data_IF_947204927996
#
_entry.id   IF_947204927996
#
_cell.length_a   1.000
_cell.length_b   1.000
_cell.length_c   1.000
_cell.angle_alpha   90.00
_cell.angle_beta   90.00
_cell.angle_gamma   90.00
#
_symmetry.space_group_name_H-M   'P 1'
#
loop_
_entity.id
_entity.type
_entity.pdbx_description
1 polymer ?
#
# COMPACT_ATOMS: atom_id res chain seq x y z
N UNK A 1 -37.71 54.84 -30.84
CA UNK A 1 -37.68 53.72 -31.62
C UNK A 1 -36.26 53.13 -32.22
N UNK A 2 -34.82 53.19 -32.00
CA UNK A 2 -33.67 52.67 -31.81
C UNK A 2 -33.30 52.49 -30.69
N UNK A 3 -33.24 52.63 -29.41
CA UNK A 3 -33.21 51.99 -28.55
C UNK A 3 -33.91 50.48 -28.13
N UNK A 4 -35.01 50.26 -28.32
CA UNK A 4 -35.71 49.19 -28.65
C UNK A 4 -35.59 47.47 -28.96
N UNK A 5 -34.65 48.34 -30.02
CA UNK A 5 -33.54 47.16 -30.64
C UNK A 5 -32.77 46.40 -30.42
N UNK A 6 -32.11 47.53 -29.16
CA UNK A 6 -30.53 47.11 -28.87
C UNK A 6 -31.04 46.19 -27.64
N UNK A 7 -31.95 46.63 -27.01
CA UNK A 7 -32.24 45.94 -25.66
C UNK A 7 -32.62 44.58 -26.11
N UNK A 8 -33.52 44.11 -27.20
CA UNK A 8 -34.14 42.87 -27.63
C UNK A 8 -32.56 41.89 -28.40
N UNK A 9 -31.82 42.55 -29.05
CA UNK A 9 -30.29 42.17 -28.99
C UNK A 9 -29.59 41.55 -27.79
N UNK A 10 -29.55 42.19 -27.00
CA UNK A 10 -28.91 41.95 -25.51
C UNK A 10 -29.75 41.03 -25.15
N UNK A 11 -30.76 40.90 -25.09
CA UNK A 11 -31.68 39.44 -24.45
C UNK A 11 -31.05 37.68 -24.84
N UNK A 12 -31.19 38.32 -26.43
CA UNK A 12 -31.23 36.99 -27.34
C UNK A 12 -29.83 36.26 -27.29
N UNK A 13 -28.60 36.94 -26.41
CA UNK A 13 -27.51 36.60 -26.14
C UNK A 13 -27.40 36.18 -24.86
N UNK A 14 -27.88 36.37 -23.78
CA UNK A 14 -28.09 35.69 -22.50
C UNK A 14 -28.85 34.26 -22.43
N UNK A 15 -29.54 34.23 -23.41
CA UNK A 15 -30.49 32.65 -23.64
C UNK A 15 -29.69 31.53 -24.12
N UNK A 16 -28.29 32.08 -24.75
CA UNK A 16 -27.82 30.96 -25.12
C UNK A 16 -26.41 30.86 -24.49
N UNK A 17 -26.23 31.71 -23.41
CA UNK A 17 -24.87 31.29 -22.56
C UNK A 17 -24.99 29.96 -21.82
N UNK A 18 -23.99 28.96 -22.36
CA UNK A 18 -23.80 27.60 -21.74
C UNK A 18 -24.28 27.52 -19.97
N UNK A 19 -25.52 27.70 -19.53
CA UNK A 19 -25.52 27.04 -18.04
C UNK A 19 -24.23 26.25 -17.71
N UNK A 20 -23.58 26.93 -16.18
CA UNK A 20 -22.25 26.15 -15.79
C UNK A 20 -23.54 25.15 -14.84
N UNK A 21 -23.62 23.56 -15.29
CA UNK A 21 -24.20 22.62 -14.73
C UNK A 21 -23.55 22.50 -13.40
N UNK A 22 -24.45 23.01 -12.68
CA UNK A 22 -23.23 22.68 -11.09
C UNK A 22 -23.09 21.44 -10.83
N UNK A 23 -22.06 20.71 -11.18
CA UNK A 23 -21.47 19.48 -11.12
C UNK A 23 -21.83 18.74 -9.78
N UNK A 24 -23.06 18.16 -9.30
CA UNK A 24 -23.30 17.78 -7.72
C UNK A 24 -22.52 17.29 -7.76
N UNK A 25 -21.08 16.91 -6.74
CA UNK A 25 -20.86 15.76 -6.42
C UNK A 25 -21.80 14.87 -5.55
N UNK A 26 -21.94 13.90 -6.26
CA UNK A 26 -21.96 12.28 -6.26
C UNK A 26 -20.95 12.07 -4.57
N UNK A 27 -21.51 11.68 -3.64
CA UNK A 27 -20.48 11.25 -2.63
C UNK A 27 -19.05 10.20 -3.57
N UNK A 28 -19.63 9.54 -4.21
CA UNK A 28 -18.29 8.93 -5.46
C UNK A 28 -17.22 9.96 -6.04
N UNK A 29 -17.59 11.50 -6.08
CA UNK A 29 -16.92 11.94 -6.97
C UNK A 29 -15.47 12.49 -5.44
N UNK A 30 -16.09 12.19 -4.32
CA UNK A 30 -14.78 13.03 -3.07
C UNK A 30 -13.94 12.18 -3.31
N UNK A 31 -13.36 10.77 -3.89
CA UNK A 31 -12.21 10.45 -3.55
C UNK A 31 -11.73 9.88 -4.77
N UNK A 32 -12.01 10.27 -5.90
CA UNK A 32 -12.00 10.27 -7.38
C UNK A 32 -9.68 10.80 -7.43
N UNK A 33 -9.86 11.93 -7.02
CA UNK A 33 -8.37 12.19 -7.12
C UNK A 33 -7.58 11.64 -6.03
N UNK A 34 -7.69 11.19 -5.04
CA UNK A 34 -6.76 10.56 -3.82
C UNK A 34 -6.10 9.79 -4.68
N UNK A 35 -4.79 9.66 -3.66
CA UNK A 35 -3.70 8.63 -3.81
C UNK A 35 -3.86 7.18 -4.31
N UNK A 36 -3.43 6.55 -5.18
CA UNK A 36 -3.71 5.56 -5.92
C UNK A 36 -4.94 5.15 -6.37
N UNK A 37 -5.91 6.38 -7.17
CA UNK A 37 -6.59 6.33 -8.50
C UNK A 37 -5.64 6.67 -9.39
N UNK A 38 -5.34 5.36 -9.95
CA UNK A 38 -4.42 5.76 -11.04
C UNK A 38 -5.22 4.59 -12.28
N UNK A 39 -4.54 5.03 -13.34
CA UNK A 39 -4.11 4.70 -14.57
C UNK A 39 -3.96 3.21 -14.42
N UNK A 40 -4.87 1.95 -15.18
CA UNK A 40 -5.83 1.59 -16.00
C UNK A 40 -7.22 2.10 -15.58
N UNK A 41 -7.46 1.61 -13.77
CA UNK A 41 -9.13 1.75 -13.59
C UNK A 41 -9.16 2.67 -13.04
N UNK A 42 -8.26 3.86 -12.26
CA UNK A 42 -9.00 4.93 -11.51
C UNK A 42 -9.55 4.63 -10.60
N UNK A 43 -10.84 5.44 -10.07
CA UNK A 43 -11.46 5.32 -8.85
C UNK A 43 -11.93 3.61 -9.37
N UNK A 44 -11.54 2.83 -8.13
CA UNK A 44 -12.31 1.11 -7.93
C UNK A 44 -12.48 1.49 -6.72
N UNK A 45 -13.62 1.29 -6.22
CA UNK A 45 -14.58 0.84 -5.52
C UNK A 45 -15.81 0.29 -5.67
N UNK A 46 -16.05 -1.24 -6.11
CA UNK A 46 -17.17 -1.96 -6.63
C UNK A 46 -17.63 -2.53 -5.04
N UNK A 47 -17.16 -2.40 -4.21
CA UNK A 47 -17.99 -2.79 -3.29
C UNK A 47 -19.45 -1.96 -2.25
N UNK A 48 -18.84 -0.16 -2.82
CA UNK A 48 -19.30 1.02 -2.03
C UNK A 48 -18.81 1.37 -0.51
N UNK A 49 -17.33 0.79 -0.20
CA UNK A 49 -16.67 1.16 0.87
C UNK A 49 -16.33 2.43 1.30
N UNK A 50 -16.60 3.18 0.49
CA UNK A 50 -16.77 4.66 0.91
C UNK A 50 -17.74 5.17 0.63
N UNK A 51 -18.74 4.76 0.13
CA UNK A 51 -19.64 5.54 -0.26
C UNK A 51 -20.47 7.02 0.21
N UNK A 52 -20.26 6.14 1.64
CA UNK A 52 -20.64 7.39 2.68
C UNK A 52 -19.88 8.53 2.92
N UNK A 53 -18.75 8.59 2.25
CA UNK A 53 -17.96 10.43 2.57
C UNK A 53 -17.15 10.41 3.51
N UNK A 54 -17.42 9.27 4.37
CA UNK A 54 -16.83 9.50 5.85
C UNK A 54 -15.17 9.33 5.53
N UNK A 55 -14.13 10.64 5.83
CA UNK A 55 -12.68 10.55 5.70
C UNK A 55 -12.30 10.27 6.43
N UNK A 56 -13.10 10.05 8.17
CA UNK A 56 -11.97 8.54 9.04
C UNK A 56 -12.07 7.56 8.70
N UNK A 57 -12.67 7.19 8.24
CA UNK A 57 -13.37 5.60 7.47
C UNK A 57 -12.30 5.50 6.20
N UNK A 58 -12.17 6.37 5.52
CA UNK A 58 -11.04 6.16 4.51
C UNK A 58 -9.65 6.21 4.38
N UNK A 59 -9.22 7.33 5.89
CA UNK A 59 -8.13 7.40 6.45
C UNK A 59 -7.58 6.24 6.84
N UNK A 60 -8.36 5.14 7.64
CA UNK A 60 -8.38 4.35 8.47
C UNK A 60 -7.95 2.67 7.39
N UNK A 61 -9.05 2.88 6.17
CA UNK A 61 -8.86 2.06 5.12
C UNK A 61 -7.30 1.75 4.11
N UNK A 62 -7.22 3.35 3.93
CA UNK A 62 -5.54 3.58 3.68
C UNK A 62 -4.63 3.13 4.31
N UNK A 63 -4.82 3.26 6.01
CA UNK A 63 -3.65 2.77 6.72
C UNK A 63 -3.72 1.21 6.56
N UNK A 64 -4.66 0.85 6.55
CA UNK A 64 -4.54 -0.83 6.49
C UNK A 64 -4.05 -1.31 4.87
N UNK A 65 -4.50 -0.59 4.19
CA UNK A 65 -3.98 -1.22 2.80
C UNK A 65 -2.77 -0.83 2.65
N UNK A 66 -1.88 0.38 3.17
CA UNK A 66 -0.29 0.24 3.39
C UNK A 66 0.11 -0.74 4.05
N UNK A 67 -0.19 -0.75 5.48
CA UNK A 67 -0.09 -1.96 5.79
C UNK A 67 0.26 -3.30 5.42
N UNK A 68 -0.57 -3.89 5.11
CA UNK A 68 -0.67 -5.27 4.32
C UNK A 68 0.37 -4.86 2.86
N UNK A 69 0.18 -3.92 2.18
CA UNK A 69 1.13 -3.66 0.99
C UNK A 69 2.64 -3.66 1.55
N UNK A 70 3.20 -3.32 2.73
CA UNK A 70 4.91 -2.93 3.28
C UNK A 70 4.89 -4.35 4.08
N UNK A 71 4.33 -5.17 4.45
CA UNK A 71 4.48 -6.28 4.66
C UNK A 71 4.39 -7.11 3.45
N UNK A 72 3.59 -7.04 2.91
CA UNK A 72 3.55 -7.99 1.35
C UNK A 72 4.65 -7.77 0.69
N UNK A 73 5.22 -6.44 0.53
CA UNK A 73 6.52 -6.48 -0.57
C UNK A 73 7.91 -7.11 0.31
N UNK A 74 7.74 -6.99 1.61
CA UNK A 74 8.80 -7.54 1.94
C UNK A 74 9.06 -9.06 2.49
N UNK A 75 7.39 -9.61 2.18
CA UNK A 75 7.29 -11.08 2.36
C UNK A 75 7.51 -11.66 0.89
N UNK A 76 7.44 -11.07 -0.08
CA UNK A 76 7.43 -11.17 -1.81
C UNK A 76 8.77 -11.36 -1.57
N UNK A 77 9.56 -10.20 -1.48
CA UNK A 77 10.91 -10.03 -1.71
C UNK A 77 11.91 -11.48 -0.84
N UNK A 78 11.55 -10.89 0.22
CA UNK A 78 12.08 -12.55 1.01
C UNK A 78 11.78 -13.84 0.50
N UNK A 79 10.78 -14.70 -0.07
CA UNK A 79 10.64 -15.14 -0.39
C UNK A 79 11.39 -15.37 -2.21
N UNK A 80 11.59 -14.35 -3.01
CA UNK A 80 12.42 -14.66 -3.64
C UNK A 80 13.92 -14.79 -3.72
N UNK A 81 14.24 -14.28 -2.04
CA UNK A 81 15.83 -14.17 -2.12
C UNK A 81 15.83 -15.78 -1.16
N UNK A 82 15.22 -16.07 -0.54
CA UNK A 82 15.40 -17.71 -0.17
C UNK A 82 15.15 -18.51 -1.10
N UNK A 83 14.96 -18.48 -2.01
CA UNK A 83 14.50 -19.56 -2.93
C UNK A 83 15.54 -19.77 -3.84
N UNK A 84 15.94 -18.79 -4.36
CA UNK A 84 17.32 -18.47 -5.14
C UNK A 84 18.84 -18.87 -4.34
N UNK A 85 18.48 -19.38 -3.22
CA UNK A 85 19.61 -19.90 -2.55
C UNK A 85 20.14 -18.79 -1.56
N UNK A 86 19.79 -17.60 -0.98
CA UNK A 86 20.92 -16.25 -1.00
C UNK A 86 20.39 -16.49 0.45
N UNK A 87 21.62 -17.10 1.00
CA UNK A 87 21.36 -17.28 2.96
C UNK A 87 22.28 -16.12 3.64
N UNK A 88 22.23 -15.93 4.60
CA UNK A 88 23.60 -14.98 5.84
C UNK A 88 24.07 -16.37 5.94
N UNK A 89 25.43 -15.99 5.71
CA UNK A 89 26.82 -17.24 6.20
C UNK A 89 26.99 -16.79 7.71
N UNK A 90 27.13 -18.57 7.92
CA UNK A 90 27.41 -18.53 9.57
C UNK A 90 26.02 -19.41 10.20
N UNK A 91 25.80 -19.70 11.60
CA UNK A 91 25.53 -20.91 12.44
C UNK A 91 24.27 -19.66 12.95
N UNK A 92 22.91 -20.31 12.44
CA UNK A 92 21.51 -19.57 13.33
C UNK A 92 21.48 -19.69 14.67
N UNK A 93 22.21 -20.73 15.43
CA UNK A 93 22.21 -20.87 16.73
C UNK A 93 23.50 -21.48 17.08
N UNK A 94 23.42 -21.53 18.65
CA UNK A 94 24.30 -22.35 19.37
C UNK A 94 24.80 -23.75 19.04
N UNK A 95 23.98 -24.88 17.92
CA UNK A 95 23.73 -25.59 17.63
C UNK A 95 25.04 -25.58 16.71
N UNK A 96 25.05 -24.85 15.50
CA UNK A 96 25.81 -24.76 14.49
C UNK A 96 25.30 -25.08 13.40
N UNK A 97 23.88 -24.79 13.33
CA UNK A 97 22.88 -25.28 12.34
C UNK A 97 23.09 -24.01 11.20
N UNK A 98 23.23 -23.81 10.13
CA UNK A 98 23.19 -22.95 8.91
C UNK A 98 22.05 -22.33 8.71
N UNK A 99 21.74 -21.09 8.06
CA UNK A 99 20.80 -20.66 7.61
C UNK A 99 20.22 -21.02 6.28
N UNK A 100 21.35 -21.93 5.54
CA UNK A 100 21.16 -22.80 4.24
C UNK A 100 20.19 -24.18 4.91
N UNK A 101 19.99 -24.59 5.80
CA UNK A 101 19.85 -25.68 6.32
C UNK A 101 18.31 -25.58 6.40
N UNK A 102 17.53 -24.85 6.99
CA UNK A 102 16.11 -24.56 6.75
C UNK A 102 15.11 -24.19 5.68
N UNK A 103 14.23 -25.10 5.28
CA UNK A 103 13.15 -25.34 4.41
C UNK A 103 13.02 -24.11 3.96
N UNK A 104 12.45 -23.70 2.78
CA UNK A 104 12.08 -22.43 2.02
C UNK A 104 10.45 -23.01 2.56
N UNK A 105 9.82 -20.83 2.43
CA UNK A 105 8.30 -21.11 2.05
C UNK A 105 7.73 -21.29 3.79
N UNK A 106 6.49 -22.01 3.57
CA UNK A 106 5.66 -22.52 5.04
C UNK A 106 6.78 -23.34 5.74
N UNK A 107 7.31 -24.11 4.84
CA UNK A 107 8.16 -25.47 5.68
C UNK A 107 8.92 -24.66 6.66
N UNK A 108 9.45 -23.54 6.47
CA UNK A 108 10.27 -23.13 7.20
C UNK A 108 9.96 -22.32 8.66
N UNK A 109 8.64 -22.10 8.61
CA UNK A 109 7.64 -21.85 9.63
C UNK A 109 6.65 -23.17 10.46
N UNK A 110 6.37 -24.04 9.93
CA UNK A 110 5.42 -24.93 10.25
C UNK A 110 6.05 -26.44 9.24
N UNK A 111 7.04 -26.82 8.99
CA UNK A 111 7.68 -27.83 8.54
C UNK A 111 8.41 -28.67 9.72
N UNK A 112 9.25 -30.22 9.74
CA UNK A 112 10.03 -30.82 10.29
C UNK A 112 11.01 -30.41 10.51
N UNK A 113 11.76 -29.58 9.93
CA UNK A 113 13.01 -28.95 10.11
C UNK A 113 12.65 -27.47 9.91
N UNK A 114 11.89 -27.22 10.54
CA UNK A 114 11.26 -25.24 10.91
C UNK A 114 12.40 -24.98 11.65
N UNK A 115 11.94 -23.37 11.40
CA UNK A 115 12.85 -22.44 12.51
C UNK A 115 12.34 -22.99 13.73
N UNK A 116 13.24 -23.09 15.38
CA UNK A 116 12.76 -23.47 16.37
C UNK A 116 11.75 -22.09 17.04
N UNK A 117 11.08 -22.89 17.85
CA UNK A 117 9.37 -21.82 18.02
C UNK A 117 10.24 -20.77 18.89
N UNK A 118 11.50 -20.74 19.86
CA UNK A 118 11.65 -19.73 20.47
C UNK A 118 12.55 -18.56 19.60
N UNK A 119 12.92 -18.72 18.74
CA UNK A 119 13.34 -17.94 17.58
C UNK A 119 12.09 -17.10 16.62
N UNK A 120 11.08 -17.90 16.50
CA UNK A 120 9.81 -17.45 16.16
C UNK A 120 9.16 -16.45 17.09
N UNK A 121 9.30 -16.54 18.66
CA UNK A 121 8.56 -16.00 19.65
C UNK A 121 9.47 -14.37 19.95
N UNK A 122 10.91 -14.36 19.44
CA UNK A 122 11.44 -13.42 19.73
C UNK A 122 11.46 -12.59 18.51
N UNK A 123 11.33 -13.30 17.27
CA UNK A 123 10.58 -11.93 16.33
C UNK A 123 9.27 -11.74 16.25
N UNK A 124 8.40 -12.52 16.88
CA UNK A 124 7.05 -11.68 16.85
C UNK A 124 7.18 -10.79 18.63
N UNK A 125 7.47 -11.23 19.28
CA UNK A 125 7.70 -10.24 20.07
C UNK A 125 7.93 -8.59 19.97
N UNK A 126 9.28 -9.12 18.94
CA UNK A 126 10.02 -7.91 18.60
C UNK A 126 9.17 -6.84 17.79
N UNK A 127 8.66 -7.64 16.71
CA UNK A 127 7.57 -7.00 15.92
C UNK A 127 6.54 -6.03 16.95
N UNK A 128 5.99 -6.99 17.87
CA UNK A 128 4.70 -6.64 18.55
C UNK A 128 5.16 -5.12 19.25
N UNK A 129 6.40 -5.07 19.49
CA UNK A 129 6.91 -4.07 20.90
C UNK A 129 7.09 -3.26 19.62
N UNK A 130 7.76 -2.85 18.40
CA UNK A 130 7.68 -2.21 17.44
C UNK A 130 6.15 -1.47 16.87
N UNK A 131 5.24 -2.64 16.74
CA UNK A 131 3.93 -2.16 16.87
C UNK A 131 3.49 -0.92 17.68
N UNK A 132 3.35 -1.33 18.85
CA UNK A 132 3.02 -0.61 20.36
C UNK A 132 3.84 0.51 19.94
N UNK A 133 5.25 0.72 20.18
CA UNK A 133 6.08 1.71 20.28
C UNK A 133 6.49 2.85 19.28
N UNK A 134 6.80 2.31 18.23
CA UNK A 134 7.12 3.16 16.98
C UNK A 134 6.17 3.30 15.87
N UNK A 135 5.61 1.95 15.55
CA UNK A 135 4.98 2.22 14.24
C UNK A 135 3.22 2.75 14.44
N UNK A 136 3.54 3.97 15.38
CA UNK A 136 2.03 4.91 15.53
C UNK A 136 2.36 6.13 14.75
N UNK A 137 1.11 7.06 14.84
CA UNK A 137 1.35 8.45 14.24
C UNK A 137 0.94 9.07 15.92
N UNK A 138 2.13 9.57 16.15
CA UNK A 138 2.58 9.93 17.15
C UNK A 138 2.09 11.76 17.03
N UNK A 139 1.01 12.34 17.33
CA UNK A 139 0.23 13.21 17.30
C UNK A 139 1.88 14.56 18.02
N UNK A 140 1.76 15.80 16.54
CA UNK A 140 3.00 16.65 17.11
C UNK A 140 4.55 16.14 16.60
N UNK A 141 4.21 15.79 15.55
CA UNK A 141 5.19 14.90 15.14
C UNK A 141 5.45 15.11 13.37
N UNK A 142 4.72 16.09 13.29
CA UNK A 142 4.62 16.32 12.04
C UNK A 142 4.81 14.82 10.93
N UNK A 143 3.81 14.51 11.03
CA UNK A 143 4.18 13.55 10.04
C UNK A 143 3.04 13.62 9.41
N UNK A 144 3.32 14.11 7.89
CA UNK A 144 2.32 14.60 6.81
C UNK A 144 1.21 13.44 6.01
N UNK A 145 1.21 12.22 6.55
CA UNK A 145 0.72 11.71 6.20
C UNK A 145 0.04 10.32 6.99
N UNK A 146 -1.09 9.40 6.52
CA UNK A 146 -1.74 8.35 6.75
C UNK A 146 -0.31 7.00 6.74
N UNK A 147 0.16 6.74 7.80
CA UNK A 147 1.61 5.62 7.81
C UNK A 147 2.67 6.08 7.81
N UNK A 148 2.87 7.55 7.58
CA UNK A 148 4.26 8.09 8.39
C UNK A 148 4.54 8.08 9.07
N UNK A 149 5.32 6.74 9.58
CA UNK A 149 6.07 6.28 10.93
C UNK A 149 7.40 6.78 10.92
N UNK A 150 7.76 7.95 10.07
CA UNK A 150 9.52 8.72 10.27
C UNK A 150 9.40 9.28 11.93
N UNK A 151 8.30 10.06 12.55
CA UNK A 151 8.06 10.63 13.63
C UNK A 151 9.28 11.74 14.06
N UNK A 152 9.44 12.03 12.63
CA UNK A 152 10.45 13.21 13.01
C UNK A 152 12.22 13.23 12.85
N UNK A 153 12.45 11.60 13.44
CA UNK A 153 13.21 11.47 13.55
C UNK A 153 14.22 10.23 12.64
N UNK A 154 13.57 9.85 11.54
CA UNK A 154 14.41 9.14 10.03
C UNK A 154 13.71 10.40 8.94
N UNK A 155 14.57 11.03 8.64
CA UNK A 155 14.56 11.81 7.41
C UNK A 155 15.77 11.25 6.92
N UNK A 156 15.31 10.57 5.87
CA UNK A 156 16.01 10.00 4.79
C UNK A 156 16.27 11.35 3.56
N UNK A 157 15.98 12.40 3.60
CA UNK A 157 16.10 13.46 2.71
C UNK A 157 14.73 13.01 2.08
N UNK A 158 13.53 12.81 3.04
CA UNK A 158 12.49 12.96 2.23
C UNK A 158 11.94 14.56 1.83
N UNK A 159 12.12 15.40 3.24
CA UNK A 159 11.52 16.90 3.07
C UNK A 159 12.21 17.88 2.02
N UNK A 160 13.36 16.96 1.60
CA UNK A 160 14.17 17.95 0.17
C UNK A 160 13.33 17.74 -0.93
N UNK A 161 11.95 16.34 -1.02
CA UNK A 161 11.29 16.31 -2.33
C UNK A 161 10.15 17.28 -2.54
N UNK A 162 9.75 17.82 -3.89
CA UNK A 162 8.60 18.21 -4.02
C UNK A 162 7.64 17.75 -4.29
N UNK A 163 6.32 18.43 -3.91
CA UNK A 163 5.24 17.96 -3.61
C UNK A 163 4.83 16.89 -4.55
N UNK A 164 4.79 17.34 -6.18
CA UNK A 164 4.37 16.52 -6.82
C UNK A 164 5.62 14.64 -6.93
N UNK A 165 6.88 14.82 -6.76
CA UNK A 165 7.20 13.68 -6.23
C UNK A 165 6.67 12.95 -5.27
N UNK A 166 6.42 13.69 -4.24
CA UNK A 166 6.11 12.74 -3.33
C UNK A 166 5.02 12.05 -3.62
N UNK A 167 3.84 12.50 -3.65
CA UNK A 167 2.54 11.91 -4.48
C UNK A 167 3.18 11.44 -5.03
N UNK A 168 3.66 11.00 -6.08
CA UNK A 168 4.27 10.48 -6.89
C UNK A 168 4.75 9.19 -6.70
N UNK A 169 5.34 9.07 -5.50
CA UNK A 169 6.49 8.32 -4.77
C UNK A 169 5.47 7.26 -4.05
N UNK A 170 4.61 7.91 -3.40
CA UNK A 170 3.56 7.50 -2.72
C UNK A 170 2.79 6.41 -3.52
N UNK A 171 2.71 6.57 -4.33
CA UNK A 171 1.71 5.88 -5.75
C UNK A 171 2.26 5.19 -5.66
N UNK A 172 3.58 5.10 -6.10
CA UNK A 172 4.36 4.01 -6.69
C UNK A 172 4.72 3.04 -5.44
N UNK A 173 4.48 2.79 -4.25
CA UNK A 173 4.61 2.67 -2.86
C UNK A 173 2.91 1.60 -2.98
N UNK A 174 2.47 2.41 -2.95
CA UNK A 174 1.06 1.65 -2.80
C UNK A 174 1.25 0.61 -4.03
N UNK A 175 0.48 0.84 -5.09
CA UNK A 175 0.71 0.17 -5.89
C UNK A 175 1.72 -0.96 -6.20
N UNK A 176 2.98 -0.69 -5.79
CA UNK A 176 3.73 -2.22 -5.28
C UNK A 176 3.38 -3.09 -4.55
N UNK A 177 3.14 -2.22 -3.77
CA UNK A 177 2.28 -3.03 -2.32
C UNK A 177 0.57 -3.62 -2.80
N UNK A 178 -0.13 -3.21 -3.56
CA UNK A 178 -1.08 -4.13 -4.13
C UNK A 178 -0.64 -5.30 -4.94
N UNK A 179 0.60 -5.22 -5.65
CA UNK A 179 0.76 -6.44 -6.73
C UNK A 179 1.86 -7.12 -5.79
N UNK A 180 2.37 -6.47 -4.72
CA UNK A 180 2.66 -7.59 -3.67
C UNK A 180 1.84 -8.34 -2.93
N UNK A 181 0.97 -8.03 -2.71
CA UNK A 181 -0.28 -9.18 -1.89
C UNK A 181 -0.81 -9.82 -2.49
N UNK A 182 -0.88 -9.89 -3.95
CA UNK A 182 -1.49 -10.91 -5.33
C UNK A 182 -0.32 -11.59 -5.52
N UNK A 183 1.11 -11.30 -5.48
CA UNK A 183 1.91 -11.72 -5.70
C UNK A 183 2.49 -12.71 -4.75
N UNK A 184 2.22 -12.51 -3.13
CA UNK A 184 2.74 -13.52 -1.70
C UNK A 184 1.52 -14.51 -1.99
N UNK A 185 0.36 -14.12 -2.14
CA UNK A 185 -1.18 -14.92 -2.09
C UNK A 185 -0.78 -15.91 -2.90
N UNK A 186 0.10 -15.73 -4.53
CA UNK A 186 0.08 -16.91 -5.49
C UNK A 186 1.06 -17.61 -4.76
N UNK A 187 2.13 -16.99 -4.59
CA UNK A 187 3.06 -18.31 -3.95
C UNK A 187 2.74 -18.96 -2.75
N UNK A 188 1.89 -17.96 -2.00
CA UNK A 188 1.77 -19.18 -0.53
C UNK A 188 0.62 -20.38 -1.24
N UNK A 189 -0.57 -20.18 -2.45
CA UNK A 189 -1.44 -20.68 -2.71
C UNK A 189 -0.51 -21.88 -3.55
N UNK A 190 0.41 -21.44 -4.51
CA UNK A 190 0.87 -22.34 -5.73
C UNK A 190 2.01 -23.74 -4.43
N UNK A 191 2.49 -23.08 -3.17
CA UNK A 191 3.20 -24.38 -2.70
C UNK A 191 2.29 -24.78 -1.96
N UNK A 192 0.84 -24.78 -1.62
CA UNK A 192 0.34 -25.74 -1.08
C UNK A 192 -0.51 -26.81 -2.07
N UNK A 193 -0.79 -26.06 -3.74
CA UNK A 193 -1.66 -26.72 -4.55
C UNK A 193 -0.27 -27.98 -5.48
N UNK A 194 1.21 -27.51 -5.20
CA UNK A 194 2.36 -28.62 -5.67
C UNK A 194 2.22 -28.15 -7.15
N UNK A 195 3.43 -26.83 -7.38
CA UNK A 195 3.85 -26.95 -9.01
C UNK A 195 5.06 -26.28 -9.25
N UNK A 196 4.88 -26.32 -10.47
CA UNK A 196 6.25 -25.35 -10.84
C UNK A 196 5.87 -24.25 -11.21
N UNK A 197 6.14 -22.79 -10.87
CA UNK A 197 6.00 -21.89 -10.94
C UNK A 197 7.75 -21.20 -11.77
N UNK A 198 6.92 -20.57 -12.63
CA UNK A 198 8.33 -20.16 -13.46
C UNK A 198 9.45 -19.03 -13.16
N UNK A 199 9.14 -18.28 -12.10
CA UNK A 199 10.15 -17.48 -11.07
C UNK A 199 10.48 -18.24 -10.11
N UNK A 200 9.84 -19.08 -9.28
CA UNK A 200 10.40 -19.49 -8.16
C UNK A 200 10.70 -20.97 -8.54
N UNK A 201 10.68 -21.67 -9.37
CA UNK A 201 11.13 -22.86 -10.06
C UNK A 201 10.19 -23.77 -9.21
N UNK A 202 10.30 -25.30 -8.43
CA UNK A 202 9.35 -26.33 -8.07
C UNK A 202 9.41 -25.79 -6.69
N UNK A 203 7.70 -25.66 -6.22
CA UNK A 203 7.51 -25.49 -5.02
C UNK A 203 6.95 -26.82 -4.12
#
# INVERSE_FOLDING_TARGET
MKSVIFASLIASAAAFAPAKQAVTSTSLAAFEDELGAQNPLGFFDPLGLVDSGDQEQFDRLRYVEIKHGRICMLAFLGQMITRNGIHLSGPIDNAGDQFDSFPNGWAAISGPDAIPQEGLFQIVAFVAALELGVMKSVEGTGNEFVGDFRNGSLDFGWDNFDEETKLSKRAIELNNGRAAMMGILGLMVHEQLGGTLPVVGAM
#
